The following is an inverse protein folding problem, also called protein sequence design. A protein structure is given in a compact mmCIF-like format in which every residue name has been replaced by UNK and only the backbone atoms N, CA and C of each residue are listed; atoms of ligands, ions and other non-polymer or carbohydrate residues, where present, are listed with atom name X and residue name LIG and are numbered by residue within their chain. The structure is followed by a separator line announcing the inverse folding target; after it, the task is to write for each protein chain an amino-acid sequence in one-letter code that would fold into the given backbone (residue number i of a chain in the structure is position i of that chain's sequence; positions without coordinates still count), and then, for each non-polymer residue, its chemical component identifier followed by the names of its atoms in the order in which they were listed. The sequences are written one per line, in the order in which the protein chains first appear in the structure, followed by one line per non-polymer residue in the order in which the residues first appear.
data_IF_449385104140
#
_entry.id   IF_449385104140
#
_cell.length_a   1.000
_cell.length_b   1.000
_cell.length_c   1.000
_cell.angle_alpha   90.00
_cell.angle_beta   90.00
_cell.angle_gamma   90.00
#
_symmetry.space_group_name_H-M   'P 1'
#
loop_
_entity.id
_entity.type
_entity.pdbx_description
1 polymer ?
#
# COMPACT_ATOMS: atom_id res chain seq x y z
N UNK A 1 24.58 -27.86 -48.47
CA UNK A 1 25.30 -28.02 -47.50
C UNK A 1 25.74 -26.30 -46.89
N UNK A 2 25.47 -25.27 -47.67
CA UNK A 2 25.78 -23.54 -47.49
C UNK A 2 24.79 -23.34 -46.18
N UNK A 3 23.42 -23.88 -46.38
CA UNK A 3 22.37 -23.47 -45.44
C UNK A 3 22.48 -24.06 -43.69
N UNK A 4 23.18 -25.00 -43.55
CA UNK A 4 23.90 -25.58 -42.52
C UNK A 4 24.66 -24.46 -42.17
N UNK A 5 25.51 -24.53 -42.84
CA UNK A 5 26.56 -23.24 -41.91
C UNK A 5 26.33 -22.01 -41.84
N UNK A 6 25.50 -21.39 -42.38
CA UNK A 6 24.71 -19.78 -41.87
C UNK A 6 24.00 -20.14 -40.64
N UNK A 7 23.78 -21.09 -40.45
CA UNK A 7 22.69 -21.34 -39.10
C UNK A 7 23.44 -21.41 -37.68
N UNK A 8 25.09 -22.49 -37.97
CA UNK A 8 26.03 -22.48 -36.86
C UNK A 8 26.95 -20.73 -37.05
N UNK A 9 27.18 -20.20 -38.31
CA UNK A 9 27.62 -18.99 -37.94
C UNK A 9 26.92 -17.99 -37.42
N UNK A 10 25.04 -17.72 -37.53
CA UNK A 10 24.74 -17.56 -36.82
C UNK A 10 23.95 -17.64 -35.42
N UNK A 11 24.50 -18.62 -34.58
CA UNK A 11 24.50 -19.19 -33.14
C UNK A 11 25.88 -18.50 -32.92
N UNK A 12 27.09 -19.04 -33.22
CA UNK A 12 28.07 -18.01 -33.07
C UNK A 12 28.44 -17.00 -32.82
N UNK A 13 27.55 -16.13 -34.05
CA UNK A 13 27.73 -14.92 -33.81
C UNK A 13 26.62 -14.30 -32.74
N UNK A 14 26.08 -15.08 -32.42
CA UNK A 14 24.65 -14.64 -31.27
C UNK A 14 25.55 -15.21 -29.50
N UNK A 15 25.83 -16.18 -29.72
CA UNK A 15 26.79 -16.24 -28.47
C UNK A 15 27.76 -15.34 -27.83
N UNK A 16 28.34 -15.17 -29.51
CA UNK A 16 29.41 -13.67 -28.96
C UNK A 16 29.00 -12.59 -28.28
N UNK A 17 27.86 -12.04 -29.23
CA UNK A 17 27.31 -11.24 -28.49
C UNK A 17 26.85 -11.06 -27.17
N UNK A 18 25.66 -12.53 -27.01
CA UNK A 18 25.45 -12.13 -25.37
C UNK A 18 26.70 -12.45 -24.17
N UNK A 19 27.52 -13.18 -24.78
CA UNK A 19 28.33 -13.63 -23.96
C UNK A 19 29.59 -12.38 -23.49
N UNK A 20 29.66 -11.37 -24.85
CA UNK A 20 30.23 -10.39 -24.21
C UNK A 20 30.03 -9.06 -23.36
N UNK A 21 28.01 -9.35 -23.25
CA UNK A 21 28.01 -8.56 -22.13
C UNK A 21 28.01 -9.11 -20.64
N UNK A 22 28.82 -10.44 -20.54
CA UNK A 22 29.47 -10.57 -19.09
C UNK A 22 30.88 -10.43 -19.04
N UNK A 23 31.11 -9.09 -18.66
CA UNK A 23 32.11 -8.54 -18.37
C UNK A 23 32.32 -8.88 -17.23
N UNK A 24 33.28 -9.44 -16.30
CA UNK A 24 33.56 -9.38 -14.88
C UNK A 24 34.20 -7.91 -14.89
N UNK A 25 33.75 -7.31 -14.36
CA UNK A 25 34.16 -5.90 -13.37
C UNK A 25 34.86 -6.29 -12.13
N UNK A 26 36.23 -6.38 -12.15
CA UNK A 26 36.74 -6.31 -10.72
C UNK A 26 36.24 -5.58 -10.24
N UNK A 27 36.66 -6.24 -8.99
CA UNK A 27 35.51 -5.91 -7.59
C UNK A 27 35.44 -4.10 -7.39
N UNK A 28 34.78 -3.32 -7.56
CA UNK A 28 34.35 -1.72 -7.45
C UNK A 28 35.09 -1.75 -6.30
N UNK A 29 36.12 -0.87 -5.99
CA UNK A 29 36.61 -0.29 -4.80
C UNK A 29 35.40 0.71 -4.85
N UNK A 30 34.91 0.53 -3.15
CA UNK A 30 33.72 1.50 -2.97
C UNK A 30 34.91 3.43 -2.65
N UNK A 31 34.84 3.64 -4.19
CA UNK A 31 35.57 4.96 -3.96
C UNK A 31 35.51 6.34 -4.39
N UNK A 32 34.74 6.17 -5.41
CA UNK A 32 34.30 7.03 -6.59
C UNK A 32 32.70 6.78 -7.17
N UNK A 33 31.99 7.32 -6.58
CA UNK A 33 30.74 7.71 -7.61
C UNK A 33 30.86 9.26 -7.94
N UNK A 34 30.49 8.99 -9.51
CA UNK A 34 30.68 10.41 -10.31
C UNK A 34 29.67 11.25 -9.73
N UNK A 35 29.58 12.18 -9.23
CA UNK A 35 28.10 13.21 -9.38
C UNK A 35 28.90 13.74 -7.30
N UNK A 36 29.52 12.85 -6.35
CA UNK A 36 30.06 13.16 -4.95
C UNK A 36 31.24 13.74 -5.20
N UNK A 37 31.28 15.00 -4.96
CA UNK A 37 32.49 16.35 -5.05
C UNK A 37 33.16 15.70 -3.43
N UNK A 38 33.98 14.42 -3.14
CA UNK A 38 34.58 14.56 -1.93
C UNK A 38 36.38 15.28 -2.08
N UNK A 39 36.46 16.38 -1.67
CA UNK A 39 37.96 16.93 -1.75
C UNK A 39 38.94 15.77 -1.45
N UNK A 40 40.21 16.15 -1.93
CA UNK A 40 41.62 15.42 -1.88
C UNK A 40 41.43 14.77 -0.70
N UNK A 41 41.93 15.42 0.39
CA UNK A 41 41.93 15.61 1.66
C UNK A 41 40.74 14.98 2.87
N UNK A 42 39.51 14.90 2.25
CA UNK A 42 38.77 14.02 3.12
C UNK A 42 38.13 12.78 3.28
N UNK A 43 39.35 12.30 4.62
CA UNK A 43 38.82 11.19 5.37
C UNK A 43 37.51 10.86 5.30
N UNK A 44 36.56 10.04 4.72
CA UNK A 44 35.41 9.44 5.05
C UNK A 44 35.73 8.77 6.64
N UNK A 45 35.66 8.65 7.68
CA UNK A 45 35.32 7.14 8.28
C UNK A 45 34.00 6.89 8.20
N UNK A 46 33.52 6.18 7.94
CA UNK A 46 31.99 5.12 7.71
C UNK A 46 32.59 4.05 8.84
N UNK A 47 31.88 4.05 10.25
CA UNK A 47 31.60 2.87 10.62
C UNK A 47 30.19 2.20 10.20
N UNK A 48 30.42 0.72 9.65
CA UNK A 48 28.82 0.01 9.38
C UNK A 48 28.66 -0.78 10.72
N UNK A 49 28.01 -0.75 11.24
CA UNK A 49 27.70 -1.17 12.49
C UNK A 49 27.93 -3.16 12.41
N UNK A 50 28.76 -3.71 13.31
CA UNK A 50 28.88 -4.73 12.99
C UNK A 50 27.92 -5.88 13.80
N UNK A 51 27.66 -6.98 13.00
CA UNK A 51 26.83 -8.36 13.71
C UNK A 51 26.14 -8.19 14.94
N UNK A 52 26.98 -7.97 15.48
CA UNK A 52 27.22 -7.96 17.35
C UNK A 52 26.19 -6.13 17.60
N UNK A 53 26.60 -5.34 17.17
CA UNK A 53 25.69 -4.05 17.39
C UNK A 53 24.74 -3.86 16.64
N UNK A 54 24.41 -4.32 15.73
CA UNK A 54 22.88 -4.60 14.84
C UNK A 54 22.06 -5.65 15.99
N UNK A 55 22.92 -6.56 16.22
CA UNK A 55 22.24 -7.90 17.02
C UNK A 55 21.62 -7.08 18.42
N UNK A 56 22.58 -6.41 19.19
CA UNK A 56 22.07 -5.67 20.62
C UNK A 56 20.98 -5.07 20.02
N UNK A 57 20.42 -4.39 19.38
CA UNK A 57 19.19 -3.54 20.03
C UNK A 57 17.98 -4.58 19.09
N UNK A 58 17.38 -5.59 20.28
CA UNK A 58 16.07 -5.50 20.06
C UNK A 58 14.79 -4.42 20.45
N UNK A 59 14.86 -3.87 18.97
CA UNK A 59 13.56 -3.12 18.84
C UNK A 59 12.54 -3.90 19.18
N UNK A 60 11.84 -3.70 20.49
CA UNK A 60 10.74 -4.40 20.65
C UNK A 60 9.79 -3.52 19.80
N UNK A 61 9.26 -3.69 18.87
CA UNK A 61 8.48 -2.90 17.70
C UNK A 61 7.41 -3.60 18.06
N UNK A 62 6.04 -2.81 18.80
CA UNK A 62 4.55 -3.51 19.18
C UNK A 62 4.16 -4.51 17.66
N UNK A 63 4.20 -5.46 18.46
CA UNK A 63 3.70 -6.41 16.84
C UNK A 63 2.20 -5.86 17.08
N UNK A 64 2.37 -4.87 16.27
CA UNK A 64 0.39 -4.24 16.04
C UNK A 64 -0.72 -5.74 15.92
N UNK A 65 -0.03 -6.98 15.33
CA UNK A 65 -1.07 -7.74 14.77
C UNK A 65 -2.50 -7.73 14.41
N UNK A 66 -3.36 -7.90 14.98
CA UNK A 66 -4.85 -7.94 14.06
C UNK A 66 -5.69 -6.58 15.11
N UNK A 67 -4.90 -5.87 15.82
CA UNK A 67 -5.28 -4.44 16.75
C UNK A 67 -5.99 -3.65 15.29
N UNK A 68 -6.48 -2.54 15.61
CA UNK A 68 -7.22 -1.21 14.70
C UNK A 68 -5.96 -1.18 14.14
N UNK A 69 -4.71 -0.65 15.11
CA UNK A 69 -2.94 0.26 14.91
C UNK A 69 -2.65 -0.88 13.25
N UNK A 70 -2.87 -2.23 13.74
CA UNK A 70 -2.24 -2.81 12.70
C UNK A 70 -3.34 -2.82 11.52
N UNK A 71 -4.12 -2.60 11.37
CA UNK A 71 -5.56 -2.58 10.63
C UNK A 71 -4.89 -1.38 9.67
N UNK A 72 -4.95 0.03 10.35
CA UNK A 72 -4.48 1.19 9.69
C UNK A 72 -3.53 0.90 9.31
N UNK A 73 -2.40 0.26 9.89
CA UNK A 73 -0.76 0.32 8.89
C UNK A 73 -0.62 -0.71 7.66
N UNK A 74 -1.61 -1.66 8.00
CA UNK A 74 -1.86 -2.97 6.90
C UNK A 74 -2.35 -2.24 5.42
N UNK A 75 -3.22 -1.02 5.75
CA UNK A 75 -3.68 0.04 4.63
C UNK A 75 -3.01 0.45 4.12
N UNK A 76 -2.45 1.71 5.44
CA UNK A 76 -0.99 2.52 4.72
C UNK A 76 0.15 2.06 3.51
N UNK A 77 -0.02 0.93 3.88
CA UNK A 77 1.52 -0.03 3.20
C UNK A 77 1.03 0.15 2.07
N UNK A 78 -0.51 -0.78 2.04
CA UNK A 78 -0.70 -1.39 0.66
C UNK A 78 -1.02 0.06 -0.01
N UNK A 79 -1.51 1.49 0.50
CA UNK A 79 -2.20 2.33 -0.42
C UNK A 79 -0.69 3.32 -1.34
N UNK A 80 -0.12 3.39 -0.21
CA UNK A 80 1.18 4.49 -0.21
C UNK A 80 2.75 4.49 0.60
N UNK A 81 2.83 3.02 0.91
CA UNK A 81 3.93 2.65 1.89
C UNK A 81 4.10 3.78 3.11
N UNK A 82 3.14 3.90 3.71
CA UNK A 82 3.40 4.89 4.85
C UNK A 82 3.05 6.66 4.40
N UNK A 83 3.41 6.68 3.29
CA UNK A 83 3.79 8.17 2.36
C UNK A 83 2.66 9.27 2.60
N UNK A 84 3.03 10.10 3.61
CA UNK A 84 1.58 11.56 3.89
C UNK A 84 1.71 12.12 2.41
N UNK A 85 2.62 12.41 1.89
CA UNK A 85 3.23 13.23 0.87
C UNK A 85 2.73 12.69 -0.44
N UNK A 86 2.75 11.71 -0.70
CA UNK A 86 2.25 10.98 -1.98
C UNK A 86 0.88 11.36 -2.42
N UNK A 87 1.23 11.65 -3.72
CA UNK A 87 -0.34 11.64 -4.82
C UNK A 87 -0.07 10.78 -6.05
N UNK A 88 -0.83 10.04 -6.15
CA UNK A 88 -0.68 9.10 -7.31
C UNK A 88 -1.14 9.76 -8.49
N UNK A 89 -1.10 8.91 -9.57
CA UNK A 89 -1.76 9.52 -11.06
C UNK A 89 -3.45 9.96 -11.45
N UNK A 90 -4.17 9.33 -10.54
CA UNK A 90 -5.15 9.59 -10.56
C UNK A 90 -5.77 10.38 -9.20
N UNK A 91 -4.57 11.18 -8.80
CA UNK A 91 -5.02 12.50 -8.08
C UNK A 91 -5.25 11.94 -6.27
N UNK A 92 -5.45 10.83 -6.15
CA UNK A 92 -5.63 10.46 -4.87
C UNK A 92 -4.49 10.58 -4.19
N UNK A 93 -4.62 10.80 -2.77
CA UNK A 93 -3.21 11.51 -2.11
C UNK A 93 -3.27 11.25 -0.62
N UNK A 94 -1.65 11.47 -0.24
CA UNK A 94 -1.42 11.13 1.33
C UNK A 94 -1.30 9.23 1.50
N UNK A 95 -1.18 8.91 2.75
CA UNK A 95 -1.07 7.74 3.62
C UNK A 95 -2.24 6.97 3.31
N UNK A 96 -3.37 7.25 3.07
CA UNK A 96 -4.61 6.36 2.81
C UNK A 96 -5.19 6.49 1.12
N UNK A 97 -4.02 7.33 0.20
CA UNK A 97 -4.76 7.80 -1.07
C UNK A 97 -6.31 8.11 -0.71
N UNK A 98 -6.29 8.85 -0.10
CA UNK A 98 -7.69 9.77 -0.46
C UNK A 98 -7.77 10.52 -1.81
N UNK A 99 -9.09 10.76 -2.21
CA UNK A 99 -9.76 11.07 -3.08
C UNK A 99 -10.27 12.73 -2.90
N UNK A 100 -10.33 13.65 -3.98
CA UNK A 100 -10.51 15.10 -3.33
C UNK A 100 -12.41 15.10 -2.85
N UNK A 101 -13.14 13.75 -3.78
CA UNK A 101 -14.53 13.88 -3.43
C UNK A 101 -15.01 13.91 -1.91
N UNK A 102 -14.01 12.21 -1.25
CA UNK A 102 -14.28 11.41 -0.11
C UNK A 102 -13.77 13.15 1.26
N UNK A 103 -12.79 13.69 0.65
CA UNK A 103 -12.03 14.29 1.59
C UNK A 103 -13.11 15.55 2.05
N UNK A 104 -13.57 16.18 0.77
CA UNK A 104 -15.05 16.73 1.32
C UNK A 104 -15.81 16.29 1.53
N UNK A 105 -16.44 15.35 1.94
CA UNK A 105 -17.20 14.54 2.02
C UNK A 105 -17.42 14.00 4.15
N UNK A 106 -15.85 14.22 3.85
CA UNK A 106 -15.61 14.26 5.40
C UNK A 106 -14.75 15.85 6.07
N UNK A 107 -15.67 16.79 5.31
CA UNK A 107 -15.33 18.00 5.74
C UNK A 107 -13.92 18.76 5.45
N UNK A 108 -12.91 17.96 4.83
CA UNK A 108 -11.55 18.64 4.25
C UNK A 108 -11.25 18.85 2.78
N UNK A 109 -11.04 20.40 2.96
CA UNK A 109 -11.68 21.08 1.54
C UNK A 109 -10.31 21.64 0.57
N UNK A 110 -9.33 21.85 1.90
CA UNK A 110 -8.10 22.14 1.86
C UNK A 110 -7.10 21.00 1.67
N UNK A 111 -6.89 20.76 0.01
CA UNK A 111 -6.19 19.54 -0.38
C UNK A 111 -4.54 19.63 0.24
N UNK A 112 -3.99 21.17 0.42
CA UNK A 112 -2.35 21.37 0.49
C UNK A 112 -2.18 21.08 2.23
N UNK A 113 -3.41 21.72 2.81
CA UNK A 113 -3.06 21.44 4.56
C UNK A 113 -3.31 19.86 4.25
N UNK A 114 -3.87 19.24 4.24
CA UNK A 114 -4.00 17.72 4.48
C UNK A 114 -2.85 17.12 4.07
N UNK A 115 -2.42 17.56 2.96
CA UNK A 115 -0.83 16.64 2.69
C UNK A 115 0.12 16.72 3.76
N UNK A 116 0.15 18.22 4.22
CA UNK A 116 1.07 18.91 5.12
C UNK A 116 1.09 18.63 6.42
N UNK A 117 -0.46 18.05 7.20
CA UNK A 117 -1.07 17.69 8.23
C UNK A 117 -1.11 16.11 8.47
N UNK A 118 0.22 15.33 8.89
CA UNK A 118 -0.55 13.83 9.32
C UNK A 118 -1.63 13.78 10.21
N UNK A 119 -1.54 14.39 11.07
CA UNK A 119 -2.38 14.07 11.92
C UNK A 119 -4.53 14.41 11.41
N UNK A 120 -4.26 15.34 10.33
CA UNK A 120 -5.67 15.66 9.63
C UNK A 120 -5.80 14.19 8.73
N UNK A 121 -4.48 13.41 8.35
CA UNK A 121 -4.95 12.83 7.62
C UNK A 121 -5.46 10.95 8.44
N UNK A 122 -4.87 10.81 9.58
CA UNK A 122 -4.97 9.87 10.48
C UNK A 122 -6.52 10.21 11.00
N UNK A 123 -7.17 11.41 11.21
CA UNK A 123 -8.52 11.61 12.06
C UNK A 123 -9.33 11.62 10.42
N UNK A 124 -9.16 11.71 9.26
CA UNK A 124 -9.80 11.77 7.74
C UNK A 124 -9.99 9.98 7.32
N UNK A 125 -8.62 9.43 7.89
CA UNK A 125 -9.21 8.07 7.88
C UNK A 125 -10.40 7.16 9.13
N UNK A 126 -9.60 7.44 9.85
CA UNK A 126 -11.04 7.34 11.23
C UNK A 126 -12.62 7.96 10.77
N UNK A 127 -12.41 9.38 10.23
CA UNK A 127 -13.71 9.95 9.57
C UNK A 127 -14.46 8.84 9.01
N UNK A 128 -13.76 8.25 7.99
CA UNK A 128 -13.88 7.76 6.51
C UNK A 128 -15.03 6.20 6.88
N UNK A 129 -13.81 5.80 7.99
CA UNK A 129 -14.44 4.30 8.72
C UNK A 129 -15.23 4.49 9.26
N UNK A 130 -15.74 5.39 9.94
CA UNK A 130 -16.72 5.46 10.55
C UNK A 130 -18.12 5.88 9.98
N UNK A 131 -18.24 6.85 8.78
CA UNK A 131 -19.23 6.64 7.77
C UNK A 131 -19.58 5.09 7.55
N UNK A 132 -17.98 4.46 6.86
CA UNK A 132 -18.43 3.43 6.13
C UNK A 132 -18.98 2.24 6.86
N UNK A 133 -18.65 2.25 8.40
CA UNK A 133 -19.70 1.28 9.49
C UNK A 133 -20.80 1.39 9.78
N UNK A 134 -21.09 2.88 9.43
CA UNK A 134 -22.45 3.08 9.31
C UNK A 134 -23.67 2.52 8.43
N UNK A 135 -22.93 2.91 7.36
CA UNK A 135 -23.26 2.88 5.85
C UNK A 135 -23.78 1.20 5.56
N UNK A 136 -22.36 -0.18 6.21
CA UNK A 136 -22.45 -1.00 5.96
C UNK A 136 -23.05 -1.87 7.18
N UNK A 137 -23.83 -0.92 8.22
CA UNK A 137 -24.04 -1.61 9.54
C UNK A 137 -25.41 -2.99 9.27
N UNK A 138 -25.76 -2.83 8.10
CA UNK A 138 -26.82 -4.03 8.01
C UNK A 138 -25.56 -5.06 7.24
N UNK A 139 -25.16 -4.78 6.40
CA UNK A 139 -24.76 -5.96 5.78
C UNK A 139 -23.49 -6.52 6.50
N UNK A 140 -22.73 -5.50 7.49
CA UNK A 140 -21.53 -6.43 8.74
C UNK A 140 -22.48 -7.77 9.32
N UNK A 141 -24.50 -6.81 10.09
CA UNK A 141 -24.64 -8.27 10.75
C UNK A 141 -25.04 -9.14 9.81
N UNK A 142 -25.34 -9.13 8.72
CA UNK A 142 -26.23 -10.11 7.72
C UNK A 142 -24.79 -11.00 7.25
N UNK A 143 -23.75 -10.56 6.80
CA UNK A 143 -22.54 -11.38 6.31
C UNK A 143 -21.31 -11.65 7.42
N UNK A 144 -21.44 -11.08 8.26
CA UNK A 144 -19.71 -11.39 9.20
C UNK A 144 -20.02 -12.76 9.39
N UNK A 145 -18.36 -13.28 9.44
CA UNK A 145 -18.10 -14.78 9.46
C UNK A 145 -18.76 -15.57 8.66
N UNK A 146 -19.86 -14.99 7.47
CA UNK A 146 -19.92 -15.88 6.07
C UNK A 146 -19.01 -16.13 5.08
N UNK A 147 -18.91 -17.00 4.42
CA UNK A 147 -17.97 -17.22 4.00
C UNK A 147 -18.16 -17.13 1.85
N UNK A 148 -18.27 -16.35 1.16
CA UNK A 148 -18.37 -15.69 -0.24
C UNK A 148 -17.50 -16.09 -1.00
N UNK A 149 -17.37 -16.76 -2.16
CA UNK A 149 -16.26 -17.31 -3.01
C UNK A 149 -14.71 -17.66 -2.55
N UNK A 150 -14.99 -18.36 -1.75
CA UNK A 150 -13.84 -18.80 -0.59
C UNK A 150 -13.12 -17.46 0.07
N UNK A 151 -13.72 -16.53 0.27
CA UNK A 151 -13.33 -15.62 1.02
C UNK A 151 -14.48 -15.49 2.52
N UNK A 152 -13.66 -15.77 3.36
CA UNK A 152 -14.19 -15.20 5.22
C UNK A 152 -14.49 -13.62 5.28
N UNK A 153 -16.10 -13.19 5.04
CA UNK A 153 -16.44 -11.95 5.27
C UNK A 153 -16.21 -11.52 6.55
N UNK A 154 -15.47 -10.08 7.06
CA UNK A 154 -15.24 -9.53 8.48
C UNK A 154 -15.56 -8.17 8.44
N UNK A 155 -15.62 -7.59 9.18
CA UNK A 155 -16.01 -6.61 9.37
C UNK A 155 -14.46 -5.16 8.87
N UNK A 156 -13.43 -5.95 9.23
CA UNK A 156 -12.50 -5.00 8.67
C UNK A 156 -12.39 -5.18 6.98
N UNK A 157 -12.50 -6.69 6.76
CA UNK A 157 -12.53 -6.13 5.55
C UNK A 157 -13.18 -5.75 4.57
N UNK A 158 -14.51 -5.50 4.84
CA UNK A 158 -15.77 -4.94 4.39
C UNK A 158 -15.35 -3.40 4.47
N UNK A 159 -14.78 -3.24 5.47
CA UNK A 159 -14.43 -1.57 5.53
C UNK A 159 -13.04 -0.97 5.00
N UNK A 160 -12.13 -1.87 4.72
CA UNK A 160 -11.20 -1.98 3.81
C UNK A 160 -11.81 -1.67 2.41
N UNK A 161 -12.74 -2.66 2.15
CA UNK A 161 -13.76 -2.61 0.88
C UNK A 161 -13.95 -1.85 0.27
N UNK A 162 -15.15 -1.05 1.66
CA UNK A 162 -15.48 0.35 1.03
C UNK A 162 -13.93 1.57 1.41
N UNK A 163 -13.44 1.45 1.63
CA UNK A 163 -12.08 2.66 1.55
C UNK A 163 -11.29 2.50 0.06
N UNK A 164 -11.60 1.57 -0.75
CA UNK A 164 -11.20 1.13 -1.68
C UNK A 164 -12.26 1.82 -3.02
N UNK A 165 -13.35 1.35 -2.89
CA UNK A 165 -14.05 1.30 -3.83
C UNK A 165 -15.65 1.92 -3.59
N UNK A 166 -15.76 2.20 -2.39
CA UNK A 166 -17.27 3.09 -1.43
C UNK A 166 -17.64 2.02 -1.03
N UNK A 167 -18.90 2.09 -0.08
CA UNK A 167 -19.92 1.36 0.66
C UNK A 167 -21.14 0.94 -0.07
N UNK A 168 -21.37 1.77 -1.79
CA UNK A 168 -22.08 0.91 -2.69
C UNK A 168 -21.80 -0.35 -3.69
N UNK A 169 -20.71 -0.23 -3.45
CA UNK A 169 -19.91 -1.37 -4.13
C UNK A 169 -19.89 -2.31 -3.14
N UNK A 170 -19.46 -2.46 -2.19
CA UNK A 170 -19.25 -3.29 -1.06
C UNK A 170 -20.81 -3.95 -1.15
N UNK A 171 -22.14 -3.18 -1.12
CA UNK A 171 -23.24 -3.71 -1.04
C UNK A 171 -23.92 -4.58 -2.72
N UNK A 172 -23.34 -3.98 -3.26
CA UNK A 172 -23.43 -4.95 -4.85
C UNK A 172 -22.84 -6.24 -5.03
N UNK A 173 -21.11 -6.68 -4.45
CA UNK A 173 -20.45 -7.42 -4.36
C UNK A 173 -21.15 -8.55 -3.35
N UNK A 174 -21.77 -7.28 -2.24
CA UNK A 174 -22.50 -9.19 -1.13
C UNK A 174 -23.76 -9.24 -1.42
N UNK A 175 -24.55 -8.30 -2.20
CA UNK A 175 -26.12 -9.05 -2.66
C UNK A 175 -26.07 -10.24 -4.39
N UNK A 176 -24.62 -9.50 -4.75
CA UNK A 176 -24.79 -10.97 -5.97
C UNK A 176 -23.93 -12.06 -5.31
N UNK A 177 -23.34 -12.44 -4.47
CA UNK A 177 -22.97 -13.07 -3.77
C UNK A 177 -21.50 -13.30 -3.97
N UNK A 178 -20.87 -12.27 -4.33
CA UNK A 178 -19.21 -11.61 -4.90
C UNK A 178 -19.42 -11.86 -6.07
N UNK A 179 -20.42 -12.05 -6.98
CA UNK A 179 -20.15 -12.21 -8.50
C UNK A 179 -19.95 -10.85 -9.10
N UNK A 180 -20.70 -9.65 -8.69
CA UNK A 180 -20.45 -8.53 -9.02
C UNK A 180 -18.84 -7.92 -8.39
N UNK A 181 -18.56 -6.75 -8.84
CA UNK A 181 -16.73 -6.47 -8.48
C UNK A 181 -16.63 -5.46 -9.15
N UNK A 182 -15.84 -4.75 -8.08
CA UNK A 182 -15.09 -3.35 -8.09
C UNK A 182 -14.36 -3.57 -8.46
N UNK A 183 -13.44 -3.37 -9.68
CA UNK A 183 -12.06 -2.54 -9.71
C UNK A 183 -11.39 -0.87 -9.82
N UNK A 184 -10.88 -0.90 -9.07
CA UNK A 184 -9.77 0.55 -9.55
C UNK A 184 -9.25 0.96 -10.60
N UNK A 185 -8.49 2.25 -10.49
CA UNK A 185 -7.69 2.29 -11.94
C UNK A 185 -6.38 1.67 -12.21
N UNK A 186 -6.07 0.48 -10.74
CA UNK A 186 -4.60 -0.24 -11.26
C UNK A 186 -4.85 -1.67 -10.94
N UNK A 187 -6.24 -2.16 -11.09
CA UNK A 187 -6.68 -3.41 -11.32
C UNK A 187 -6.80 -4.19 -9.95
N UNK A 188 -6.99 -3.14 -8.91
CA UNK A 188 -7.34 -3.65 -7.43
C UNK A 188 -8.86 -3.87 -7.12
N UNK A 189 -9.12 -5.05 -7.05
CA UNK A 189 -10.08 -5.96 -6.64
C UNK A 189 -11.11 -5.28 -5.21
N UNK A 190 -12.43 -5.06 -5.42
CA UNK A 190 -12.93 -5.29 -3.56
C UNK A 190 -12.72 -6.79 -2.96
N UNK A 191 -12.75 -7.80 -3.57
CA UNK A 191 -12.38 -8.97 -3.08
C UNK A 191 -11.15 -9.34 -2.93
N UNK A 192 -10.20 -8.59 -3.38
CA UNK A 192 -8.71 -9.03 -2.86
C UNK A 192 -8.60 -8.02 -1.79
N UNK A 193 -9.39 -6.34 -1.41
CA UNK A 193 -9.56 -5.87 -0.28
C UNK A 193 -9.78 -6.69 1.24
N UNK A 194 -11.14 -7.27 0.86
CA UNK A 194 -11.71 -7.91 2.03
C UNK A 194 -11.27 -9.22 2.52
N UNK A 195 -10.27 -9.72 1.25
CA UNK A 195 -9.33 -11.23 1.90
C UNK A 195 -8.21 -10.85 2.27
N UNK A 196 -7.20 -9.36 2.12
CA UNK A 196 -6.27 -8.65 2.31
C UNK A 196 -6.38 -8.22 4.04
N UNK A 197 -7.31 -7.69 4.16
CA UNK A 197 -7.66 -6.72 5.67
C UNK A 197 -8.80 -7.96 6.26
N UNK A 198 -8.79 -8.97 6.45
CA UNK A 198 -9.81 -9.78 6.84
C UNK A 198 -9.25 -9.79 8.04
N UNK A 199 -10.27 -9.71 9.27
CA UNK A 199 -9.77 -10.41 10.91
C UNK A 199 -9.24 -9.76 11.30
N UNK A 200 -8.82 -7.89 11.13
CA UNK A 200 -8.74 -6.90 12.25
C UNK A 200 -10.11 -6.67 13.58
N UNK A 201 -9.33 -6.51 14.49
CA UNK A 201 -10.26 -5.29 15.49
C UNK A 201 -10.26 -3.91 15.41
N UNK A 202 -11.84 -4.00 14.69
CA UNK A 202 -11.99 -2.80 14.41
C UNK A 202 -13.70 -2.43 15.64
N UNK A 203 -13.67 -2.82 16.55
CA UNK A 203 -15.09 -2.66 17.31
C UNK A 203 -14.57 -1.17 17.87
N UNK A 204 -13.35 -0.40 17.99
CA UNK A 204 -13.03 0.63 18.57
C UNK A 204 -13.51 1.45 17.54
N UNK A 205 -14.08 1.25 16.33
CA UNK A 205 -14.43 2.34 15.21
C UNK A 205 -16.33 2.56 15.51
N UNK A 206 -16.62 3.51 16.13
CA UNK A 206 -18.04 3.82 15.91
C UNK A 206 -18.57 3.96 15.04
N UNK A 207 -19.79 3.89 14.50
CA UNK A 207 -20.55 4.24 13.03
C UNK A 207 -21.15 5.49 13.47
N UNK A 208 -21.18 6.21 12.58
CA UNK A 208 -21.28 7.49 12.71
C UNK A 208 -22.22 8.10 11.12
N UNK A 209 -22.83 8.37 10.95
CA UNK A 209 -22.91 8.52 9.37
C UNK A 209 -22.83 10.25 8.90
N UNK A 210 -23.04 11.33 10.30
CA UNK A 210 -21.90 12.66 10.06
C UNK A 210 -20.95 12.68 10.43
N UNK A 211 -20.06 11.56 10.29
CA UNK A 211 -18.62 11.93 10.78
C UNK A 211 -18.10 12.71 9.67
N UNK A 212 -17.42 13.69 10.23
CA UNK A 212 -16.37 14.87 9.47
C UNK A 212 -15.40 15.09 10.57
N UNK A 213 -14.50 15.43 10.00
CA UNK A 213 -13.12 16.10 10.88
C UNK A 213 -13.21 17.07 11.36
N UNK A 214 -13.27 17.40 13.18
CA UNK A 214 -13.18 18.48 13.91
C UNK A 214 -11.59 19.14 12.98
N UNK A 215 -11.77 20.14 12.76
CA UNK A 215 -10.36 21.27 12.97
C UNK A 215 -10.57 21.67 14.08
N UNK A 216 -9.12 21.34 14.74
CA UNK A 216 -8.97 22.39 16.01
C UNK A 216 -8.53 23.30 16.27
#
# INVERSE_FOLDING_TARGET
MIKKWSYFLGLSLFIAIVSSGFKTNDAKQFGRIEGFHLSEDEITNYTVPTIDETAKTSYNFPFTGKSYIGFKQAIAIKESQGLYKLVNPYGYMGKYQFGKSTLRAIGIKDTKEFLNNPKLQERAFKALLSKNKWELRKEIKRYEGKTINGIKITESGLLAAAHLGGAGSVKKFLRSNGTEGFKDGFGTSLRSYIKRFGGYDTSNIIANPNAKVKLD
#
